data_IF_757740445415
#
_entry.id   IF_757740445415
#
_cell.length_a   1.000
_cell.length_b   1.000
_cell.length_c   1.000
_cell.angle_alpha   90.00
_cell.angle_beta   90.00
_cell.angle_gamma   90.00
#
_symmetry.space_group_name_H-M   'P 1'
#
loop_
_entity.id
_entity.type
_entity.pdbx_description
1 polymer ?
#
# COMPACT_ATOMS: atom_id res chain seq x y z
N UNK A 1 20.12 -6.69 9.56
CA UNK A 1 20.57 -7.63 9.24
C UNK A 1 22.19 -7.84 9.97
N UNK A 2 23.32 -6.63 9.44
CA UNK A 2 24.39 -6.80 9.99
C UNK A 2 24.97 -7.09 11.62
N UNK A 3 23.93 -5.75 12.41
CA UNK A 3 24.22 -6.07 13.53
C UNK A 3 23.81 -7.26 14.44
N UNK A 4 22.73 -8.10 13.95
CA UNK A 4 22.48 -8.89 14.50
C UNK A 4 22.95 -10.44 13.86
N UNK A 5 24.28 -10.59 12.95
CA UNK A 5 25.45 -11.45 12.66
C UNK A 5 24.78 -12.29 11.18
N UNK A 6 23.81 -11.33 10.57
CA UNK A 6 22.96 -11.62 9.63
C UNK A 6 23.80 -11.67 8.40
N UNK A 7 24.60 -12.52 7.60
CA UNK A 7 25.02 -11.63 6.42
C UNK A 7 24.53 -11.87 5.35
N UNK A 8 23.96 -10.59 4.78
CA UNK A 8 23.26 -10.56 3.44
C UNK A 8 24.28 -9.67 2.52
N UNK A 9 24.02 -10.15 1.23
CA UNK A 9 24.95 -9.17 0.45
C UNK A 9 23.73 -8.66 -0.96
N UNK A 10 24.10 -7.93 -1.57
CA UNK A 10 23.36 -8.08 -3.29
C UNK A 10 24.06 -8.88 -3.68
N UNK A 11 23.28 -9.60 -4.74
CA UNK A 11 23.58 -10.41 -5.59
C UNK A 11 23.86 -11.78 -5.18
N UNK A 12 23.63 -12.04 -4.10
CA UNK A 12 23.53 -13.74 -3.49
C UNK A 12 21.89 -14.11 -3.49
N UNK A 13 22.30 -15.55 -3.12
CA UNK A 13 20.77 -16.48 -3.57
C UNK A 13 20.17 -16.07 -2.06
N UNK A 14 19.03 -15.79 -2.45
CA UNK A 14 18.20 -15.80 -0.89
C UNK A 14 17.59 -17.24 -0.41
N UNK A 15 18.23 -17.39 0.48
CA UNK A 15 18.02 -18.52 1.45
C UNK A 15 16.88 -18.34 2.11
N UNK A 16 15.55 -19.10 2.16
CA UNK A 16 14.93 -18.86 3.00
C UNK A 16 15.03 -18.65 4.58
N UNK A 17 15.47 -19.55 4.88
CA UNK A 17 15.80 -19.18 6.60
C UNK A 17 16.59 -18.37 6.84
N UNK A 18 17.82 -17.93 6.21
CA UNK A 18 18.15 -17.01 6.64
C UNK A 18 17.64 -15.67 6.45
N UNK A 19 16.67 -15.19 5.36
CA UNK A 19 15.31 -14.19 5.31
C UNK A 19 14.45 -14.27 6.42
N UNK A 20 13.94 -15.56 6.56
CA UNK A 20 12.91 -16.27 7.49
C UNK A 20 13.61 -15.49 9.09
N UNK A 21 14.65 -15.32 9.12
CA UNK A 21 15.35 -14.57 10.55
C UNK A 21 15.63 -13.33 10.62
N UNK A 22 15.45 -12.87 9.00
CA UNK A 22 15.15 -11.01 8.73
C UNK A 22 13.98 -10.81 9.84
N UNK A 23 13.02 -11.54 9.15
CA UNK A 23 11.98 -11.59 8.96
C UNK A 23 10.98 -11.43 10.22
N UNK A 24 11.73 -12.09 11.00
CA UNK A 24 10.92 -12.20 12.57
C UNK A 24 11.73 -11.17 12.98
N UNK A 25 12.99 -10.20 13.00
CA UNK A 25 13.26 -9.29 13.21
C UNK A 25 12.47 -7.97 13.15
N UNK A 26 11.99 -8.10 12.06
CA UNK A 26 10.85 -6.95 11.59
C UNK A 26 9.60 -7.36 12.41
N UNK A 27 8.99 -8.62 12.62
CA UNK A 27 8.11 -8.64 13.28
C UNK A 27 8.43 -8.18 14.92
N UNK A 28 9.44 -8.48 14.90
CA UNK A 28 9.91 -7.99 16.41
C UNK A 28 9.99 -6.59 16.82
N UNK A 29 10.33 -6.10 15.67
CA UNK A 29 10.03 -4.70 15.74
C UNK A 29 8.70 -3.59 15.40
N UNK A 30 8.18 -5.12 15.05
CA UNK A 30 6.57 -3.88 14.64
C UNK A 30 6.01 -4.59 16.34
N UNK A 31 6.27 -5.68 16.58
CA UNK A 31 5.73 -5.80 18.06
C UNK A 31 5.90 -4.54 18.80
N UNK A 32 7.00 -4.34 18.91
CA UNK A 32 7.63 -2.68 19.94
C UNK A 32 6.84 -1.49 19.66
N UNK A 33 6.55 -1.18 17.93
CA UNK A 33 6.22 -0.31 17.28
C UNK A 33 4.59 -0.46 17.97
N UNK A 34 4.32 -1.08 18.16
CA UNK A 34 2.77 -1.36 18.65
C UNK A 34 2.60 -1.72 20.12
N UNK A 35 3.55 -1.77 20.82
CA UNK A 35 3.59 -1.65 22.37
C UNK A 35 3.42 -3.08 22.76
N UNK A 36 3.34 -4.04 21.79
CA UNK A 36 2.95 -5.53 22.57
C UNK A 36 4.10 -5.97 23.35
N UNK A 37 5.49 -5.42 23.03
CA UNK A 37 6.57 -5.68 24.12
C UNK A 37 7.18 -4.40 23.97
N UNK A 38 8.45 -4.34 24.90
CA UNK A 38 9.14 -3.14 25.60
C UNK A 38 9.77 -2.90 24.07
N UNK A 39 10.35 -0.89 24.42
CA UNK A 39 10.79 -0.63 23.27
C UNK A 39 12.36 -0.91 23.27
N UNK A 40 13.09 -2.00 22.34
CA UNK A 40 14.26 -1.82 22.38
C UNK A 40 15.15 -0.17 21.97
N UNK A 41 15.94 0.22 22.76
CA UNK A 41 16.44 1.35 22.71
C UNK A 41 17.80 0.86 21.70
N UNK A 42 17.77 0.16 20.95
CA UNK A 42 19.25 -0.41 20.53
C UNK A 42 18.75 0.37 18.91
N UNK A 43 17.67 0.53 18.62
CA UNK A 43 17.73 1.32 17.10
C UNK A 43 17.07 2.51 16.82
N UNK A 44 17.70 3.55 17.01
CA UNK A 44 16.84 4.55 16.84
C UNK A 44 17.12 4.66 15.22
N UNK A 45 17.70 4.59 14.56
CA UNK A 45 17.81 4.30 13.30
C UNK A 45 16.70 4.10 12.32
N UNK A 46 15.65 3.41 12.97
CA UNK A 46 14.40 2.76 12.12
C UNK A 46 13.80 3.55 12.26
N UNK A 47 13.72 4.65 12.94
CA UNK A 47 12.52 5.57 13.79
C UNK A 47 12.78 6.55 12.04
N UNK A 48 11.80 6.90 11.61
CA UNK A 48 11.61 8.10 10.75
C UNK A 48 11.08 9.45 11.14
N UNK A 49 11.58 10.61 10.63
CA UNK A 49 11.50 11.89 11.64
C UNK A 49 12.10 11.94 12.60
N UNK A 50 13.43 11.84 12.25
CA UNK A 50 14.64 12.12 13.63
C UNK A 50 14.56 11.59 14.48
N UNK A 51 14.54 10.46 14.53
CA UNK A 51 13.99 9.29 15.56
C UNK A 51 13.84 9.35 16.64
N UNK A 52 12.10 10.34 16.76
CA UNK A 52 11.22 10.11 17.78
C UNK A 52 10.86 8.78 18.08
N UNK A 53 10.67 8.10 19.44
CA UNK A 53 9.83 7.16 19.42
C UNK A 53 8.38 7.79 19.46
N UNK A 54 7.39 7.13 19.24
CA UNK A 54 5.92 6.95 19.42
C UNK A 54 5.47 7.02 20.90
N UNK A 55 5.10 8.22 21.35
CA UNK A 55 4.88 8.62 22.49
C UNK A 55 3.81 6.72 22.91
N UNK A 56 4.01 6.63 24.74
CA UNK A 56 3.27 5.42 24.91
C UNK A 56 1.84 5.51 25.22
N UNK A 57 1.32 4.50 23.99
CA UNK A 57 0.07 4.72 23.89
C UNK A 57 -0.98 3.33 25.04
N UNK A 58 -2.45 3.73 24.73
CA UNK A 58 -2.99 2.71 25.72
C UNK A 58 -2.86 1.37 25.41
N UNK A 59 -3.02 0.19 26.06
CA UNK A 59 -2.69 -1.12 25.91
C UNK A 59 -3.56 -1.63 24.52
N UNK A 60 -3.31 -1.97 23.72
CA UNK A 60 -3.29 -2.68 22.35
C UNK A 60 -4.45 -3.71 22.56
N UNK A 61 -5.35 -3.67 22.28
CA UNK A 61 -6.21 -4.88 22.35
C UNK A 61 -6.53 -6.02 21.02
N UNK A 62 -5.89 -5.38 20.35
CA UNK A 62 -6.32 -5.82 19.04
C UNK A 62 -5.85 -5.06 17.68
N UNK A 63 -5.35 -6.22 17.12
CA UNK A 63 -4.59 -5.82 15.47
C UNK A 63 -5.69 -6.04 14.19
N UNK A 64 -5.19 -5.13 13.12
CA UNK A 64 -5.72 -5.79 11.79
C UNK A 64 -4.69 -5.38 11.19
N UNK A 65 -4.58 -6.09 10.39
CA UNK A 65 -3.25 -5.97 8.99
C UNK A 65 -4.17 -5.41 7.95
N UNK A 66 -3.47 -4.68 6.81
CA UNK A 66 -3.98 -4.85 5.51
C UNK A 66 -2.61 -4.82 4.50
N UNK A 67 -2.83 -4.67 3.27
CA UNK A 67 -1.90 -4.96 2.21
C UNK A 67 -1.50 -6.26 2.02
N UNK A 68 -0.50 -6.11 0.74
CA UNK A 68 0.20 -7.49 0.39
C UNK A 68 0.42 -8.54 1.20
N UNK A 69 1.26 -8.15 2.29
CA UNK A 69 1.76 -9.38 3.33
C UNK A 69 0.73 -9.67 4.09
N UNK A 70 -0.91 -8.87 4.15
CA UNK A 70 -1.84 -9.53 5.38
C UNK A 70 -2.30 -10.61 4.84
N UNK A 71 -2.82 -11.01 3.52
CA UNK A 71 -3.40 -12.16 3.27
C UNK A 71 -2.35 -13.07 4.01
N UNK A 72 -0.77 -13.71 3.82
CA UNK A 72 -0.31 -14.62 4.43
C UNK A 72 -0.02 -14.29 5.82
N UNK A 73 -0.85 -13.47 6.44
CA UNK A 73 -1.00 -13.35 8.01
C UNK A 73 -2.22 -13.97 8.53
N UNK A 74 -3.14 -14.14 7.76
CA UNK A 74 -4.35 -14.47 8.10
C UNK A 74 -4.57 -15.74 7.48
N UNK A 75 -3.97 -16.28 6.26
CA UNK A 75 -3.91 -17.56 5.94
C UNK A 75 -3.09 -17.75 5.86
N UNK A 76 -2.82 -19.71 6.38
CA UNK A 76 -1.52 -20.24 6.53
C UNK A 76 -0.76 -19.82 4.52
N UNK A 77 0.50 -20.04 5.02
CA UNK A 77 1.69 -19.58 3.81
C UNK A 77 1.52 -20.95 2.86
N UNK A 78 1.82 -21.02 1.50
CA UNK A 78 1.85 -21.50 0.57
C UNK A 78 3.10 -21.92 0.45
N UNK A 79 3.40 -23.06 -0.32
CA UNK A 79 4.85 -24.13 0.13
C UNK A 79 6.32 -23.38 -0.93
N UNK A 80 5.37 -22.16 -1.57
CA UNK A 80 6.67 -21.41 -2.50
C UNK A 80 6.47 -20.05 -1.55
N UNK A 81 7.49 -19.86 -0.91
CA UNK A 81 8.00 -19.03 -0.14
C UNK A 81 8.10 -17.59 -1.30
N UNK A 82 8.92 -17.76 -2.39
CA UNK A 82 8.97 -16.85 -2.98
C UNK A 82 8.36 -16.45 -4.21
N UNK A 83 7.17 -17.18 -4.60
CA UNK A 83 6.39 -17.01 -5.49
C UNK A 83 6.29 -15.58 -6.04
N UNK A 84 6.19 -14.40 -5.23
CA UNK A 84 6.38 -13.25 -5.73
C UNK A 84 8.05 -12.64 -5.81
N UNK A 85 9.20 -13.18 -5.84
CA UNK A 85 9.98 -12.67 -5.64
C UNK A 85 10.82 -11.63 -4.74
N UNK A 86 9.81 -11.79 -3.68
CA UNK A 86 10.05 -10.89 -1.97
C UNK A 86 10.09 -12.01 -1.05
N UNK A 87 9.90 -11.29 -0.10
CA UNK A 87 10.16 -11.83 1.57
C UNK A 87 8.48 -11.53 1.92
N UNK A 88 7.67 -11.35 1.64
CA UNK A 88 6.13 -11.19 2.00
C UNK A 88 5.47 -12.05 2.46
N UNK A 89 6.05 -13.48 1.83
CA UNK A 89 5.44 -14.59 2.29
C UNK A 89 6.16 -15.22 3.74
N UNK A 90 7.40 -14.71 3.89
CA UNK A 90 8.06 -15.21 5.12
C UNK A 90 7.77 -14.05 6.35
N UNK A 91 7.69 -12.93 6.11
CA UNK A 91 7.01 -11.77 6.67
C UNK A 91 5.93 -11.85 7.14
N UNK A 92 4.91 -12.44 6.56
CA UNK A 92 3.46 -12.84 6.87
C UNK A 92 3.65 -13.89 7.82
N UNK A 93 4.22 -15.35 7.61
CA UNK A 93 4.24 -16.07 8.75
C UNK A 93 5.09 -16.10 10.06
N UNK A 94 6.15 -15.11 9.77
CA UNK A 94 7.01 -14.53 11.07
C UNK A 94 5.84 -13.53 12.06
N UNK A 95 5.15 -12.47 11.45
CA UNK A 95 4.31 -11.79 12.00
C UNK A 95 3.40 -12.78 13.01
N UNK A 96 2.81 -13.70 12.36
CA UNK A 96 1.65 -14.80 12.49
C UNK A 96 2.52 -16.04 13.85
N UNK A 97 3.87 -15.74 13.77
CA UNK A 97 4.82 -17.04 14.66
C UNK A 97 4.99 -16.06 15.75
N UNK A 98 4.86 -14.92 15.71
CA UNK A 98 5.79 -13.92 16.86
C UNK A 98 4.49 -14.11 17.83
N UNK A 99 5.38 -14.36 19.28
CA UNK A 99 4.55 -14.51 20.45
C UNK A 99 3.44 -13.13 20.92
N UNK A 100 3.79 -12.44 20.98
CA UNK A 100 3.54 -10.63 20.88
C UNK A 100 1.99 -10.90 20.37
N UNK A 101 2.06 -11.19 19.19
CA UNK A 101 0.71 -10.83 18.21
C UNK A 101 -0.53 -12.06 19.06
N UNK A 102 -0.23 -13.12 19.39
CA UNK A 102 -0.60 -14.12 20.32
C UNK A 102 -1.38 -13.78 21.13
N UNK A 103 -1.04 -12.51 21.51
CA UNK A 103 -1.86 -12.20 23.04
C UNK A 103 -2.39 -11.39 22.54
N UNK A 104 -3.04 -10.65 21.36
CA UNK A 104 -4.06 -9.96 21.16
C UNK A 104 -4.52 -10.53 20.15
N UNK A 105 -6.63 -9.61 19.80
CA UNK A 105 -6.88 -10.20 19.12
C UNK A 105 -6.62 -9.63 17.74
N UNK A 106 -6.61 -10.51 16.86
CA UNK A 106 -6.29 -10.60 15.13
C UNK A 106 -7.90 -10.67 14.68
N UNK A 107 -7.99 -8.97 14.29
CA UNK A 107 -9.48 -8.80 13.60
C UNK A 107 -8.69 -9.10 12.24
N UNK A 108 -9.81 -9.79 11.28
CA UNK A 108 -9.44 -9.85 9.89
C UNK A 108 -9.78 -8.59 9.11
N UNK A 109 -9.04 -7.96 8.18
CA UNK A 109 -9.51 -6.89 7.67
C UNK A 109 -10.75 -7.49 6.55
N UNK A 110 -11.15 -6.80 6.03
CA UNK A 110 -12.39 -6.56 4.89
C UNK A 110 -11.65 -6.61 3.75
N UNK A 111 -10.08 -5.80 3.57
CA UNK A 111 -9.87 -5.61 2.32
C UNK A 111 -8.41 -5.49 2.80
N UNK A 112 -7.58 -6.79 1.64
CA UNK A 112 -6.25 -7.17 2.32
C UNK A 112 -5.21 -5.76 1.23
N UNK A 113 -5.22 -6.46 0.43
CA UNK A 113 -3.86 -6.04 -0.79
C UNK A 113 -4.72 -4.97 -1.44
N UNK A 114 -5.93 -4.57 -1.75
CA UNK A 114 -6.66 -3.78 -2.38
C UNK A 114 -6.98 -2.37 -0.98
N UNK A 115 -6.77 -2.19 -0.29
CA UNK A 115 -7.07 -1.62 0.81
C UNK A 115 -7.02 -0.16 0.41
N UNK A 116 -5.74 0.25 -0.10
CA UNK A 116 -5.13 1.00 -0.98
C UNK A 116 -5.55 1.62 -1.83
N UNK A 117 -6.08 1.03 -2.89
CA UNK A 117 -6.72 1.30 -4.04
C UNK A 117 -8.40 1.51 -3.20
N UNK A 118 -8.72 0.40 -2.56
CA UNK A 118 -10.54 0.75 -2.08
C UNK A 118 -10.44 1.86 -1.16
N UNK A 119 -9.37 2.53 -0.15
CA UNK A 119 -9.22 3.78 0.49
C UNK A 119 -9.21 4.78 -0.23
N UNK A 120 -8.12 4.77 -1.39
CA UNK A 120 -8.34 5.89 -2.17
C UNK A 120 -9.58 6.13 -3.14
N UNK A 121 -10.26 4.98 -3.63
CA UNK A 121 -11.18 5.20 -4.04
C UNK A 121 -12.93 5.79 -3.29
N UNK A 122 -12.76 5.64 -1.86
CA UNK A 122 -13.63 5.64 -1.06
C UNK A 122 -13.47 7.06 -0.25
N UNK A 123 -12.71 8.23 -0.58
CA UNK A 123 -12.42 9.08 0.76
C UNK A 123 -12.66 10.23 -1.27
N UNK A 124 -13.57 10.58 -0.32
CA UNK A 124 -14.13 11.77 -0.88
C UNK A 124 -13.22 13.12 -0.53
N UNK A 125 -12.57 13.73 -1.96
CA UNK A 125 -11.65 14.58 -1.87
C UNK A 125 -12.47 16.31 -1.38
N UNK A 126 -12.72 16.82 -0.13
CA UNK A 126 -13.24 17.71 0.39
C UNK A 126 -12.29 18.84 -0.44
N UNK A 127 -13.03 19.34 -1.50
CA UNK A 127 -11.96 20.60 -2.38
C UNK A 127 -12.69 21.21 -1.43
N UNK A 128 -11.66 22.46 -0.86
CA UNK A 128 -12.24 23.84 -0.19
C UNK A 128 -12.04 24.67 -1.30
N UNK A 129 -13.04 25.59 -1.47
CA UNK A 129 -12.98 26.91 -1.97
C UNK A 129 -13.41 27.07 -3.28
N UNK A 130 -14.49 25.84 -4.36
CA UNK A 130 -14.83 26.11 -5.43
C UNK A 130 -16.22 24.99 -4.85
N UNK A 131 -17.52 26.22 -5.73
CA UNK A 131 -19.15 25.58 -5.52
C UNK A 131 -19.00 24.64 -7.28
N UNK A 132 -18.86 23.25 -6.33
CA UNK A 132 -19.01 21.95 -7.62
C UNK A 132 -20.50 21.30 -7.60
N UNK A 133 -20.78 21.86 -8.48
CA UNK A 133 -22.08 20.96 -8.73
C UNK A 133 -21.73 19.88 -9.15
N UNK A 134 -22.59 18.38 -8.64
CA UNK A 134 -22.59 17.56 -9.17
C UNK A 134 -24.02 16.71 -9.38
N UNK A 135 -24.16 15.54 -9.87
CA UNK A 135 -25.15 15.10 -9.79
C UNK A 135 -24.97 13.31 -8.84
N UNK A 136 -26.30 13.33 -7.77
CA UNK A 136 -25.60 13.00 -6.61
C UNK A 136 -25.65 11.15 -7.14
N UNK A 137 -26.81 11.09 -7.98
CA UNK A 137 -26.75 9.54 -8.35
C UNK A 137 -25.84 9.17 -9.35
N UNK A 138 -24.86 9.91 -9.69
CA UNK A 138 -23.95 9.66 -10.23
C UNK A 138 -22.41 8.93 -9.96
N UNK A 139 -22.55 9.85 -8.43
CA UNK A 139 -21.13 9.56 -7.73
C UNK A 139 -21.64 8.23 -6.41
N UNK A 140 -20.03 7.48 -6.10
CA UNK A 140 -19.02 7.45 -6.30
C UNK A 140 -18.94 7.04 -7.78
N UNK A 141 -18.03 7.15 -8.59
CA UNK A 141 -17.84 6.49 -9.96
C UNK A 141 -16.76 5.76 -9.59
N UNK A 142 -16.48 4.23 -9.82
CA UNK A 142 -15.27 3.36 -10.16
C UNK A 142 -14.91 3.04 -11.13
N UNK A 143 -13.63 2.74 -11.02
CA UNK A 143 -12.84 2.21 -11.87
C UNK A 143 -12.77 3.11 -13.07
N UNK A 144 -13.02 4.91 -13.50
CA UNK A 144 -12.80 5.59 -14.24
C UNK A 144 -11.27 5.52 -14.95
N UNK A 145 -11.23 4.69 -15.96
CA UNK A 145 -10.10 5.12 -16.93
C UNK A 145 -9.64 6.76 -17.15
N UNK A 146 -8.60 6.91 -17.19
CA UNK A 146 -7.55 8.23 -17.18
C UNK A 146 -7.34 8.25 -18.63
N UNK A 147 -7.41 9.76 -19.42
CA UNK A 147 -7.15 9.88 -20.24
C UNK A 147 -6.39 10.93 -20.21
N UNK A 148 -5.07 10.81 -20.27
CA UNK A 148 -3.81 12.20 -19.71
C UNK A 148 -3.36 12.86 -21.48
N UNK A 149 -3.78 14.14 -20.95
CA UNK A 149 -3.36 14.61 -22.43
C UNK A 149 -1.71 14.93 -22.19
N UNK A 150 -0.51 14.78 -23.27
CA UNK A 150 0.51 15.52 -23.23
C UNK A 150 0.97 17.14 -22.76
N UNK A 151 1.20 17.28 -22.25
CA UNK A 151 1.96 18.68 -21.68
C UNK A 151 2.32 19.62 -22.81
N UNK A 152 2.39 18.98 -24.15
CA UNK A 152 2.65 20.05 -25.49
C UNK A 152 1.39 19.87 -26.04
N UNK A 153 0.44 19.32 -26.12
CA UNK A 153 -0.74 19.31 -26.72
C UNK A 153 -1.83 20.31 -25.56
N UNK A 154 -1.72 20.78 -24.29
CA UNK A 154 -2.39 21.71 -23.66
C UNK A 154 -2.46 22.91 -24.06
N UNK A 155 -1.11 23.39 -24.69
CA UNK A 155 -1.12 24.48 -25.19
C UNK A 155 -1.80 25.60 -26.17
N UNK A 156 -2.57 24.63 -26.85
CA UNK A 156 -3.53 24.97 -28.18
C UNK A 156 -4.62 24.43 -28.02
N UNK A 157 -6.20 24.95 -27.83
CA UNK A 157 -7.38 24.42 -27.72
C UNK A 157 -7.61 23.58 -29.30
N UNK A 158 -6.59 23.86 -30.13
CA UNK A 158 -7.42 22.83 -31.39
C UNK A 158 -6.03 21.77 -30.95
N UNK A 159 -4.49 21.07 -30.99
CA UNK A 159 -4.17 20.63 -30.57
C UNK A 159 -4.43 19.49 -29.48
N UNK A 160 -4.82 20.20 -28.50
CA UNK A 160 -5.76 19.82 -27.40
C UNK A 160 -7.17 19.04 -28.02
N UNK A 161 -7.68 19.27 -28.43
CA UNK A 161 -9.29 18.91 -29.50
C UNK A 161 -8.76 17.40 -30.50
N UNK A 162 -7.59 17.56 -30.89
CA UNK A 162 -6.87 16.41 -31.61
C UNK A 162 -6.74 15.29 -31.01
N UNK A 163 -5.76 15.86 -29.72
CA UNK A 163 -5.13 14.87 -28.97
C UNK A 163 -6.03 13.73 -27.98
N UNK A 164 -7.24 14.65 -27.63
CA UNK A 164 -8.53 13.73 -27.09
C UNK A 164 -9.50 13.15 -28.06
N UNK A 165 -9.47 13.68 -29.02
CA UNK A 165 -10.19 12.94 -29.98
C UNK A 165 -9.39 11.55 -30.59
N UNK A 166 -8.02 11.85 -30.99
CA UNK A 166 -7.10 10.72 -31.40
C UNK A 166 -7.58 9.37 -30.06
N UNK A 167 -7.46 10.04 -28.78
CA UNK A 167 -7.13 8.51 -27.61
C UNK A 167 -8.48 8.49 -27.01
N UNK A 168 -9.29 8.83 -27.39
CA UNK A 168 -10.85 8.55 -27.16
C UNK A 168 -11.33 7.06 -27.69
N UNK A 169 -10.96 6.60 -28.66
CA UNK A 169 -11.09 5.08 -29.21
C UNK A 169 -10.65 4.22 -28.58
N UNK A 170 -9.61 4.40 -27.72
CA UNK A 170 -8.81 3.37 -26.89
C UNK A 170 -9.73 3.39 -25.38
N UNK A 171 -10.20 4.17 -25.24
CA UNK A 171 -11.56 3.74 -24.21
C UNK A 171 -12.21 3.53 -24.61
N UNK A 172 -13.09 2.89 -25.67
CA UNK A 172 -13.90 2.15 -26.19
C UNK A 172 -14.55 0.67 -26.46
N UNK A 173 -14.39 0.05 -25.61
CA UNK A 173 -13.92 -1.81 -25.63
C UNK A 173 -15.06 -2.03 -26.12
N UNK A 174 -15.63 -2.65 -27.23
CA UNK A 174 -16.35 -3.34 -28.05
C UNK A 174 -17.47 -2.03 -28.91
N UNK A 175 -16.67 -1.20 -28.83
CA UNK A 175 -17.62 0.14 -29.84
C UNK A 175 -18.46 1.14 -28.33
N UNK A 176 -18.92 0.61 -27.38
CA UNK A 176 -19.28 1.49 -26.23
C UNK A 176 -18.73 2.52 -25.70
N UNK A 177 -19.46 3.37 -25.08
CA UNK A 177 -18.76 4.56 -24.76
C UNK A 177 -18.85 4.27 -23.21
N UNK A 178 -17.20 4.33 -22.90
CA UNK A 178 -17.28 4.62 -21.45
C UNK A 178 -16.84 5.66 -20.57
N UNK A 179 -17.17 6.40 -19.39
CA UNK A 179 -17.03 6.87 -18.71
C UNK A 179 -15.04 7.17 -18.56
N UNK A 180 -14.92 8.39 -18.93
CA UNK A 180 -13.27 8.53 -19.09
C UNK A 180 -13.04 9.60 -17.86
N UNK A 181 -12.02 10.10 -16.89
CA UNK A 181 -11.53 11.22 -16.80
C UNK A 181 -10.56 11.89 -17.66
N UNK A 182 -10.40 12.96 -17.73
CA UNK A 182 -9.58 13.70 -18.39
C UNK A 182 -8.36 14.31 -17.69
N UNK A 183 -7.18 13.83 -17.89
CA UNK A 183 -5.95 14.73 -16.74
C UNK A 183 -5.31 15.75 -17.23
N UNK A 184 -5.35 16.92 -17.47
CA UNK A 184 -4.57 17.87 -17.66
C UNK A 184 -2.77 18.29 -16.52
N UNK A 185 -2.05 18.78 -16.94
CA UNK A 185 -1.07 19.39 -16.05
C UNK A 185 -1.59 20.19 -15.36
N UNK A 186 -2.31 21.29 -15.85
CA UNK A 186 -2.80 22.20 -15.14
C UNK A 186 -1.73 23.80 -15.36
N UNK A 187 -0.59 23.19 -16.21
CA UNK A 187 0.30 24.71 -16.37
C UNK A 187 -0.36 25.54 -17.56
N UNK A 188 -1.29 26.27 -17.54
CA UNK A 188 -1.79 27.68 -18.22
C UNK A 188 -1.28 29.15 -17.63
#
# INVERSE_FOLDING_TARGET
>A
ARKRGIALAPGHRADPDTLFRVCEHMADQLAQALFLKPQDAEHPGLYTNGGTSIPPQPAVRGVTFSGGVADYIYQPATEDVFRYGDIGVLLGRAIRQHPAFGQVVLYQAAETIRATVVGAGTHTTEVSGSTITYAREKLPIKNVPILKVAEEDEAMLETLSDSIRTQIPLYRPEGRPEQIAIAFSGRG
#
